data_IF_875636598716
#
_entry.id   IF_875636598716
#
_cell.length_a   1.000
_cell.length_b   1.000
_cell.length_c   1.000
_cell.angle_alpha   90.00
_cell.angle_beta   90.00
_cell.angle_gamma   90.00
#
_symmetry.space_group_name_H-M   'P 1'
#
loop_
_entity.id
_entity.type
_entity.pdbx_description
1 polymer ?
#
# COMPACT_ATOMS: atom_id res chain seq x y z
N UNK A 1 -19.77 17.97 -6.63
CA UNK A 1 -20.70 19.27 -5.19
C UNK A 1 -19.84 18.03 -4.21
N UNK A 2 -18.89 18.87 -3.19
CA UNK A 2 -18.39 17.90 -2.05
C UNK A 2 -19.87 17.98 -1.26
N UNK A 3 -20.18 16.61 -0.49
CA UNK A 3 -21.31 16.89 0.55
C UNK A 3 -20.26 17.19 1.98
N UNK A 4 -21.10 18.01 2.72
CA UNK A 4 -20.60 17.72 4.39
C UNK A 4 -21.29 16.30 5.02
N UNK A 5 -20.65 16.49 5.82
CA UNK A 5 -21.09 15.37 7.25
C UNK A 5 -22.82 16.12 7.70
N UNK A 6 -23.09 16.70 7.83
CA UNK A 6 -23.72 17.29 8.42
C UNK A 6 -25.29 17.00 7.59
N UNK A 7 -25.04 17.11 6.13
CA UNK A 7 -26.05 16.43 4.48
C UNK A 7 -26.09 14.97 5.06
N UNK A 8 -25.60 14.08 6.13
CA UNK A 8 -25.95 13.00 5.74
C UNK A 8 -27.04 12.55 7.08
N UNK A 9 -27.33 13.43 7.93
CA UNK A 9 -28.39 13.18 8.68
C UNK A 9 -30.04 12.67 7.99
N UNK A 10 -30.65 12.25 8.45
CA UNK A 10 -32.32 12.19 8.26
C UNK A 10 -33.39 13.18 8.68
N UNK A 11 -34.34 13.18 8.22
CA UNK A 11 -35.17 14.57 8.92
C UNK A 11 -35.75 13.80 9.95
N UNK A 12 -35.15 12.96 10.59
CA UNK A 12 -35.46 12.21 12.23
C UNK A 12 -34.34 12.28 12.71
N UNK A 13 -33.14 13.13 12.59
CA UNK A 13 -32.11 13.76 13.14
C UNK A 13 -30.83 12.87 13.41
N UNK A 14 -31.43 11.62 12.55
CA UNK A 14 -30.23 10.27 13.23
C UNK A 14 -29.47 10.24 11.59
N UNK A 15 -28.36 9.84 11.47
CA UNK A 15 -27.55 9.40 10.53
C UNK A 15 -28.41 8.48 9.46
N UNK A 16 -28.14 9.44 8.13
CA UNK A 16 -28.73 8.60 6.90
C UNK A 16 -27.47 7.54 6.53
N UNK A 17 -27.77 5.86 7.17
CA UNK A 17 -26.75 5.35 7.73
C UNK A 17 -26.34 4.78 5.80
N UNK A 18 -27.67 4.16 5.03
CA UNK A 18 -27.60 3.69 3.65
C UNK A 18 -26.69 4.62 2.68
N UNK A 19 -27.06 6.14 2.72
CA UNK A 19 -26.20 6.89 1.82
C UNK A 19 -24.51 6.88 2.09
N UNK A 20 -24.16 6.68 3.42
CA UNK A 20 -22.87 6.80 3.69
C UNK A 20 -22.26 5.41 3.65
N UNK A 21 -23.08 4.35 4.00
CA UNK A 21 -22.50 3.06 3.12
C UNK A 21 -21.71 2.64 2.12
N UNK A 22 -22.05 3.35 0.90
CA UNK A 22 -20.99 3.56 -0.17
C UNK A 22 -20.62 4.11 -0.53
N UNK A 23 -19.76 5.25 0.43
CA UNK A 23 -18.84 6.05 0.56
C UNK A 23 -17.38 5.91 1.49
N UNK A 24 -17.60 4.83 2.60
CA UNK A 24 -16.72 4.51 3.40
C UNK A 24 -16.46 3.31 3.29
N UNK A 25 -15.15 3.39 3.00
CA UNK A 25 -14.48 2.18 3.63
C UNK A 25 -14.61 1.24 4.82
N UNK A 26 -14.91 -0.24 4.91
CA UNK A 26 -15.35 -0.94 5.67
C UNK A 26 -14.84 -0.75 7.55
N UNK A 27 -13.32 -0.53 7.01
CA UNK A 27 -12.73 -0.38 8.71
C UNK A 27 -13.24 1.17 9.42
N UNK A 28 -13.97 2.11 8.90
CA UNK A 28 -14.42 3.48 9.15
C UNK A 28 -15.81 2.73 9.75
N UNK A 29 -16.32 1.89 9.50
CA UNK A 29 -17.79 1.90 9.72
C UNK A 29 -18.55 1.93 10.86
N UNK A 30 -17.50 1.57 11.80
CA UNK A 30 -17.45 0.93 13.19
C UNK A 30 -17.31 2.26 13.91
N UNK A 31 -16.93 3.19 13.56
CA UNK A 31 -16.41 4.61 14.17
C UNK A 31 -17.48 5.53 13.70
N UNK A 32 -18.38 5.30 12.55
CA UNK A 32 -19.66 5.98 12.29
C UNK A 32 -20.58 5.23 13.22
N UNK A 33 -20.94 4.46 13.33
CA UNK A 33 -22.19 3.76 14.22
C UNK A 33 -21.62 4.15 15.63
N UNK A 34 -20.36 3.88 16.16
CA UNK A 34 -20.21 4.66 17.56
C UNK A 34 -20.54 6.10 17.65
N UNK A 35 -20.38 6.86 16.73
CA UNK A 35 -20.67 8.45 17.01
C UNK A 35 -22.35 8.92 16.85
N UNK A 36 -22.25 9.63 17.65
CA UNK A 36 -23.89 10.56 17.33
C UNK A 36 -23.94 11.29 16.28
N UNK A 37 -25.10 11.61 15.77
CA UNK A 37 -25.03 12.21 14.57
C UNK A 37 -25.01 13.59 14.74
N UNK A 38 -24.33 14.65 14.07
CA UNK A 38 -24.45 15.77 13.82
C UNK A 38 -25.78 16.50 14.68
N UNK A 39 -25.49 17.61 15.26
CA UNK A 39 -26.66 18.97 15.51
C UNK A 39 -26.54 20.18 14.86
N UNK A 40 -27.38 20.96 14.73
CA UNK A 40 -27.54 22.60 14.37
C UNK A 40 -26.77 22.88 15.30
N UNK A 41 -26.49 22.73 16.54
CA UNK A 41 -25.80 23.23 17.71
C UNK A 41 -23.90 22.99 17.46
N UNK A 42 -23.74 21.90 16.70
CA UNK A 42 -22.47 21.80 16.28
C UNK A 42 -21.67 23.02 15.39
N UNK A 43 -20.14 22.94 15.45
CA UNK A 43 -18.91 24.15 14.65
C UNK A 43 -19.38 23.09 13.37
N UNK A 44 -18.91 24.21 11.84
CA UNK A 44 -18.90 23.80 10.62
C UNK A 44 -18.04 22.65 10.59
N UNK A 45 -18.09 21.53 9.60
CA UNK A 45 -17.55 20.34 9.09
C UNK A 45 -16.13 20.72 8.81
N UNK A 46 -14.98 20.36 9.24
CA UNK A 46 -13.86 20.42 9.13
C UNK A 46 -13.22 19.28 9.22
N UNK A 47 -11.60 19.22 7.95
CA UNK A 47 -11.25 18.39 8.18
C UNK A 47 -10.53 17.99 9.29
N UNK A 48 -10.32 16.68 9.70
CA UNK A 48 -9.32 16.41 11.10
C UNK A 48 -8.55 15.47 10.69
N UNK A 49 -6.70 16.09 11.20
CA UNK A 49 -5.91 14.58 11.07
C UNK A 49 -5.81 13.29 12.19
N UNK A 50 -6.48 12.56 11.84
CA UNK A 50 -6.64 11.24 12.76
C UNK A 50 -5.72 10.80 12.78
N UNK A 51 -4.34 11.66 12.53
CA UNK A 51 -3.25 10.46 13.29
C UNK A 51 -2.27 12.20 14.21
N UNK A 52 -3.12 12.68 14.99
CA UNK A 52 -3.24 13.49 16.19
C UNK A 52 -4.30 13.84 16.96
N UNK A 53 -3.97 13.73 18.17
CA UNK A 53 -5.19 13.92 19.31
C UNK A 53 -5.81 15.07 19.25
N UNK A 54 -4.96 16.49 18.67
CA UNK A 54 -5.60 17.87 18.81
C UNK A 54 -6.17 18.09 17.05
N UNK A 55 -6.00 16.95 16.03
CA UNK A 55 -6.41 16.85 14.73
C UNK A 55 -5.71 17.96 13.86
N UNK A 56 -4.62 18.58 14.10
CA UNK A 56 -3.82 18.95 13.75
C UNK A 56 -3.08 18.44 12.69
N UNK A 57 -2.79 18.94 11.26
CA UNK A 57 -1.76 17.93 10.62
C UNK A 57 -0.56 18.49 10.85
N UNK A 58 0.85 17.92 11.04
CA UNK A 58 2.07 18.19 10.94
C UNK A 58 2.79 17.26 10.28
N UNK A 59 3.80 17.73 9.11
CA UNK A 59 4.70 16.93 8.83
C UNK A 59 5.03 16.28 9.88
N UNK A 60 5.24 16.01 11.02
CA UNK A 60 5.86 15.28 12.05
C UNK A 60 4.90 14.30 12.61
N UNK A 61 3.70 14.50 12.55
CA UNK A 61 2.50 13.43 13.27
C UNK A 61 2.45 12.52 11.62
N UNK A 62 2.05 12.69 10.97
CA UNK A 62 2.24 12.23 9.38
C UNK A 62 3.56 11.62 9.32
N UNK A 63 4.54 11.79 9.47
CA UNK A 63 5.65 10.90 10.15
C UNK A 63 5.62 9.61 10.25
N UNK A 64 5.29 10.11 11.55
CA UNK A 64 5.03 9.32 12.84
C UNK A 64 4.40 7.84 12.13
N UNK A 65 2.78 8.35 11.53
CA UNK A 65 2.03 7.20 11.92
C UNK A 65 2.46 6.74 10.43
N UNK A 66 3.12 6.85 9.12
CA UNK A 66 3.37 6.54 8.12
C UNK A 66 4.74 5.53 8.61
N UNK A 67 5.46 6.19 9.57
CA UNK A 67 6.81 5.17 9.99
C UNK A 67 6.61 3.49 10.44
N UNK A 68 6.46 2.69 9.84
CA UNK A 68 6.26 1.54 10.29
C UNK A 68 7.53 1.43 11.27
N UNK A 69 8.29 0.97 12.49
CA UNK A 69 9.45 0.71 12.87
C UNK A 69 9.78 -0.71 12.16
N UNK A 70 10.69 -0.07 11.73
CA UNK A 70 11.95 -1.34 11.15
C UNK A 70 12.05 -2.59 12.00
N UNK A 71 11.25 -3.84 11.43
CA UNK A 71 11.21 -5.04 11.99
C UNK A 71 12.31 -5.30 12.29
N UNK A 72 12.57 -6.31 13.00
CA UNK A 72 13.78 -7.15 13.70
C UNK A 72 14.11 -8.15 12.24
N UNK A 73 12.89 -8.13 11.19
CA UNK A 73 13.40 -8.99 9.84
C UNK A 73 13.79 -8.00 9.12
N UNK A 74 13.21 -6.81 8.94
CA UNK A 74 13.71 -5.76 7.95
C UNK A 74 15.25 -5.19 8.26
N UNK A 75 15.43 -5.35 9.45
CA UNK A 75 17.19 -4.97 10.21
C UNK A 75 18.00 -6.40 9.68
N UNK A 76 17.62 -7.11 9.78
CA UNK A 76 18.84 -8.22 9.21
C UNK A 76 18.70 -8.60 7.79
N UNK A 77 17.85 -8.35 6.83
CA UNK A 77 17.56 -8.32 5.53
C UNK A 77 18.21 -7.29 4.78
N UNK A 78 18.40 -6.26 5.61
CA UNK A 78 19.18 -4.97 4.97
C UNK A 78 20.55 -5.70 5.71
N UNK A 79 20.92 -5.94 6.66
CA UNK A 79 21.97 -6.40 6.91
C UNK A 79 22.71 -7.72 6.00
N UNK A 80 22.00 -8.73 5.75
CA UNK A 80 22.00 -9.64 4.90
C UNK A 80 22.49 -8.95 3.21
N UNK A 81 21.70 -8.58 2.84
CA UNK A 81 21.80 -7.81 1.65
C UNK A 81 22.99 -6.97 1.61
N UNK A 82 23.11 -6.32 1.91
CA UNK A 82 24.42 -4.85 2.15
C UNK A 82 26.04 -5.78 2.20
N UNK A 83 26.07 -6.86 3.14
CA UNK A 83 26.84 -7.94 3.52
C UNK A 83 27.25 -8.74 2.20
N UNK A 84 26.66 -8.43 0.96
CA UNK A 84 26.89 -9.21 -0.23
C UNK A 84 27.81 -8.97 -1.23
N UNK A 85 29.11 -9.74 -1.57
CA UNK A 85 30.53 -8.89 -2.44
C UNK A 85 30.21 -8.63 -3.37
N UNK A 86 29.09 -8.25 -4.00
CA UNK A 86 28.77 -7.97 -5.20
C UNK A 86 28.53 -6.69 -5.61
N UNK A 87 28.09 -6.24 -6.36
CA UNK A 87 28.08 -5.15 -6.92
C UNK A 87 26.63 -4.05 -6.42
N UNK A 88 27.38 -3.02 -6.02
CA UNK A 88 25.91 -2.35 -5.36
C UNK A 88 24.70 -1.84 -5.81
N UNK A 89 24.97 -2.27 -6.95
CA UNK A 89 23.39 -2.02 -8.25
C UNK A 89 22.66 -2.94 -7.79
N UNK A 90 23.35 -4.82 -7.63
CA UNK A 90 22.56 -5.78 -7.25
C UNK A 90 21.74 -5.73 -6.01
N UNK A 91 22.48 -5.45 -5.04
CA UNK A 91 22.21 -4.42 -3.68
C UNK A 91 20.93 -4.12 -3.56
N UNK A 92 21.17 -2.51 -4.48
CA UNK A 92 19.63 -2.13 -4.64
C UNK A 92 18.46 -3.03 -5.06
N UNK A 93 18.78 -3.64 -5.81
CA UNK A 93 18.10 -4.12 -6.88
C UNK A 93 17.50 -5.27 -5.92
N UNK A 94 18.19 -6.46 -4.99
CA UNK A 94 17.73 -7.24 -3.68
C UNK A 94 16.93 -6.12 -2.56
N UNK A 95 17.27 -5.48 -2.38
CA UNK A 95 16.25 -3.91 -1.61
C UNK A 95 15.27 -3.56 -2.16
N UNK A 96 15.19 -3.29 -3.16
CA UNK A 96 13.63 -3.17 -4.18
C UNK A 96 12.71 -4.21 -3.99
N UNK A 97 13.26 -5.77 -4.47
CA UNK A 97 12.69 -6.52 -4.41
C UNK A 97 12.33 -7.19 -2.70
N UNK A 98 12.88 -7.15 -2.05
CA UNK A 98 12.41 -7.67 -0.17
C UNK A 98 11.40 -6.56 -0.48
N UNK A 99 11.29 -5.01 -0.43
CA UNK A 99 10.31 -4.25 -0.37
C UNK A 99 9.03 -3.83 -1.58
N UNK A 100 9.26 -5.29 -2.76
CA UNK A 100 8.44 -5.60 -3.35
C UNK A 100 7.81 -4.18 -4.43
N UNK A 101 9.26 -3.05 -4.25
CA UNK A 101 9.12 -1.95 -4.71
C UNK A 101 9.65 -1.55 -6.74
N UNK A 102 9.30 -2.91 -6.97
CA UNK A 102 9.71 -3.17 -8.85
C UNK A 102 8.44 -2.62 -9.43
N UNK A 103 8.61 -2.08 -10.62
CA UNK A 103 7.68 -1.07 -11.37
C UNK A 103 6.84 -2.72 -12.10
N UNK A 104 6.66 -3.57 -11.26
CA UNK A 104 6.08 -4.86 -11.99
C UNK A 104 4.69 -4.43 -12.19
N UNK A 105 3.74 -5.44 -12.86
CA UNK A 105 2.41 -4.96 -13.44
C UNK A 105 1.01 -5.28 -12.28
N UNK A 106 1.71 -6.52 -11.43
CA UNK A 106 0.90 -6.28 -10.13
C UNK A 106 1.41 -5.21 -8.96
N UNK A 107 2.78 -3.95 -8.72
CA UNK A 107 2.66 -3.32 -8.55
C UNK A 107 1.97 -1.92 -9.08
N UNK A 108 2.10 -1.85 -10.76
CA UNK A 108 1.39 -1.05 -11.00
C UNK A 108 -0.33 -0.91 -11.09
N UNK A 109 -0.56 -2.22 -10.99
CA UNK A 109 -2.14 -2.84 -11.09
C UNK A 109 -2.88 -1.76 -9.79
N UNK A 110 -1.99 -2.69 -8.52
CA UNK A 110 -2.56 -1.95 -7.38
C UNK A 110 -2.29 -0.62 -7.18
N UNK A 111 -1.92 0.11 -8.10
CA UNK A 111 -1.99 1.94 -7.87
C UNK A 111 -2.94 2.05 -9.24
N UNK A 112 -3.55 1.63 -9.91
CA UNK A 112 -4.45 1.97 -10.94
C UNK A 112 -4.15 2.64 -12.08
N UNK A 113 -2.62 2.59 -12.20
CA UNK A 113 -2.21 2.54 -13.76
C UNK A 113 -1.81 1.71 -14.82
N UNK A 114 -2.85 0.32 -14.77
CA UNK A 114 -2.86 -0.51 -15.65
C UNK A 114 -3.83 -1.36 -15.67
N UNK A 115 -4.41 -1.85 -16.19
CA UNK A 115 -5.59 -2.46 -16.21
C UNK A 115 -5.31 -4.22 -15.99
N UNK A 116 -4.34 -4.52 -16.16
CA UNK A 116 -3.94 -5.84 -15.95
C UNK A 116 -2.69 -6.12 -15.53
N UNK A 117 -2.38 -7.24 -14.41
CA UNK A 117 -1.38 -7.42 -13.67
C UNK A 117 -0.56 -8.59 -14.00
N UNK A 118 -1.09 -9.18 -15.14
CA UNK A 118 -0.28 -10.49 -16.08
C UNK A 118 0.87 -10.08 -16.38
N UNK A 119 2.29 -11.20 -16.05
CA UNK A 119 2.99 -11.29 -16.98
C UNK A 119 3.20 -10.56 -18.18
N UNK A 120 4.29 -9.55 -18.91
CA UNK A 120 4.26 -10.01 -20.23
C UNK A 120 5.19 -10.76 -21.15
N UNK A 121 6.44 -11.48 -20.12
CA UNK A 121 7.15 -12.47 -20.52
C UNK A 121 6.21 -13.87 -20.81
N UNK A 122 5.76 -14.58 -19.93
CA UNK A 122 4.89 -15.28 -19.84
C UNK A 122 3.44 -15.28 -20.01
N UNK A 123 2.60 -14.70 -19.97
CA UNK A 123 1.11 -14.64 -19.89
C UNK A 123 0.13 -15.28 -19.22
N UNK A 124 0.60 -15.97 -18.60
CA UNK A 124 0.43 -16.58 -17.52
C UNK A 124 -0.16 -16.30 -15.58
N UNK A 125 1.03 -16.06 -15.19
CA UNK A 125 0.93 -15.25 -13.79
C UNK A 125 0.88 -14.18 -13.59
N UNK A 126 0.66 -13.66 -12.90
CA UNK A 126 0.73 -12.00 -11.90
C UNK A 126 2.03 -11.74 -11.42
N UNK A 127 2.73 -11.11 -12.76
CA UNK A 127 4.19 -10.40 -11.99
C UNK A 127 4.07 -10.11 -11.13
N UNK A 128 4.57 -10.33 -10.12
CA UNK A 128 5.27 -10.14 -9.19
C UNK A 128 6.87 -9.96 -9.02
N UNK A 129 7.23 -9.48 -8.25
CA UNK A 129 9.01 -9.33 -8.02
C UNK A 129 9.30 -10.53 -7.79
N UNK A 130 9.72 -11.43 -7.43
CA UNK A 130 9.29 -12.87 -7.29
C UNK A 130 9.35 -13.37 -8.67
N UNK A 131 7.79 -13.42 -9.25
CA UNK A 131 7.67 -13.64 -10.59
C UNK A 131 8.73 -13.08 -11.61
N UNK A 132 8.79 -12.20 -11.91
CA UNK A 132 9.44 -11.42 -12.94
C UNK A 132 11.10 -11.58 -12.95
N UNK A 133 11.62 -11.84 -11.28
CA UNK A 133 13.00 -12.47 -11.10
C UNK A 133 13.85 -13.90 -11.36
N UNK A 134 12.26 -14.74 -11.12
CA UNK A 134 12.69 -16.06 -10.46
C UNK A 134 11.49 -17.10 -10.68
N UNK A 135 10.06 -16.70 -10.44
CA UNK A 135 9.61 -18.16 -11.08
C UNK A 135 8.98 -18.04 -12.46
N UNK A 136 8.67 -16.99 -13.50
CA UNK A 136 8.56 -16.91 -14.38
C UNK A 136 9.85 -17.81 -15.39
N UNK A 137 8.40 -18.54 -16.77
CA UNK A 137 9.16 -19.27 -17.66
C UNK A 137 10.93 -18.81 -18.01
N UNK A 138 10.38 -17.49 -18.53
CA UNK A 138 12.10 -16.83 -18.79
C UNK A 138 12.47 -16.54 -18.04
N UNK A 139 12.26 -15.96 -16.64
CA UNK A 139 13.66 -16.04 -15.63
C UNK A 139 14.52 -17.56 -15.92
N UNK A 140 13.50 -18.74 -15.24
CA UNK A 140 13.87 -19.63 -15.34
C UNK A 140 15.12 -20.00 -16.44
N UNK A 141 14.81 -20.16 -17.53
CA UNK A 141 15.24 -19.98 -19.16
C UNK A 141 16.37 -19.66 -18.65
N UNK A 142 16.97 -18.14 -18.64
CA UNK A 142 17.97 -17.25 -18.16
C UNK A 142 18.39 -18.35 -17.42
N UNK A 143 18.18 -17.94 -15.73
CA UNK A 143 19.03 -18.49 -14.94
C UNK A 143 19.46 -19.92 -15.37
N UNK A 144 18.60 -20.89 -15.84
CA UNK A 144 19.73 -22.29 -15.97
C UNK A 144 20.89 -22.44 -17.51
N UNK A 145 20.68 -21.45 -18.21
CA UNK A 145 21.49 -20.69 -19.64
C UNK A 145 22.72 -20.08 -18.54
N UNK A 146 22.49 -19.48 -17.81
CA UNK A 146 23.66 -18.68 -16.98
C UNK A 146 24.86 -19.55 -16.32
N UNK A 147 23.99 -20.51 -15.01
CA UNK A 147 24.49 -21.49 -14.13
C UNK A 147 25.03 -22.73 -15.07
N UNK A 148 24.36 -23.05 -16.65
CA UNK A 148 24.64 -23.84 -17.30
C UNK A 148 26.04 -23.71 -18.06
N UNK A 149 26.49 -22.46 -18.07
CA UNK A 149 27.64 -21.85 -18.50
C UNK A 149 29.20 -22.01 -16.81
N UNK A 150 28.64 -21.95 -15.72
CA UNK A 150 29.70 -21.93 -14.84
C UNK A 150 29.43 -23.48 -14.45
N UNK A 151 31.05 -23.91 -14.79
CA UNK A 151 31.76 -25.03 -15.09
C UNK A 151 32.95 -24.66 -14.04
N UNK A 152 32.94 -24.96 -12.71
CA UNK A 152 33.57 -24.38 -11.40
C UNK A 152 35.02 -25.61 -11.95
#
# INVERSE_FOLDING_TARGET
MCKTVAEYIGDDGNWNLDAIRELLLDQYWQEVLGSAPPSMENDDDRLVWGGSNDGCFTIKSAYEKLRHPSSLQTKALFSMIWKWPGPEHICCLLWRTAHNSLPTNAWRYSRFMTSEAICVCCHEERETSLHALRDCAWAKATWQAMMGQITI
#
